data_IF_281982617327
#
_entry.id   IF_281982617327
#
_cell.length_a   1.000
_cell.length_b   1.000
_cell.length_c   1.000
_cell.angle_alpha   90.00
_cell.angle_beta   90.00
_cell.angle_gamma   90.00
#
_symmetry.space_group_name_H-M   'P 1'
#
loop_
_entity.id
_entity.type
_entity.pdbx_description
1 polymer ?
#
# COMPACT_ATOMS: atom_id res chain seq x y z
N UNK A 1 22.22 -8.56 13.51
CA UNK A 1 21.11 -9.57 12.77
C UNK A 1 20.99 -8.74 11.95
N UNK A 2 20.64 -8.91 10.42
CA UNK A 2 20.12 -8.45 9.82
C UNK A 2 18.41 -8.21 9.77
N UNK A 3 18.26 -6.95 9.39
CA UNK A 3 16.74 -6.63 9.00
C UNK A 3 16.18 -5.91 7.55
N UNK A 4 15.34 -5.71 7.34
CA UNK A 4 14.60 -5.43 6.31
C UNK A 4 13.28 -4.56 6.78
N UNK A 5 12.79 -4.05 5.97
CA UNK A 5 11.49 -3.07 5.83
C UNK A 5 10.64 -3.36 4.80
N UNK A 6 9.51 -4.24 4.83
CA UNK A 6 8.98 -4.50 4.10
C UNK A 6 7.41 -3.20 4.35
N UNK A 7 7.21 -2.90 3.04
CA UNK A 7 6.12 -1.57 3.21
C UNK A 7 4.96 -2.46 2.20
N UNK A 8 4.01 -2.02 3.13
CA UNK A 8 2.68 -3.34 2.46
C UNK A 8 1.44 -2.29 1.92
N UNK A 9 1.37 -2.11 0.83
CA UNK A 9 0.51 -1.76 -0.11
C UNK A 9 -0.39 -0.43 0.28
N UNK A 10 0.96 0.24 0.24
CA UNK A 10 0.62 2.28 0.64
C UNK A 10 0.50 2.74 -0.84
N UNK A 11 -1.00 2.76 -1.19
CA UNK A 11 -1.31 2.92 -2.23
C UNK A 11 -2.38 3.84 -2.57
N UNK A 12 -2.33 4.62 -3.62
CA UNK A 12 -3.77 5.97 -3.30
C UNK A 12 -4.74 5.66 -3.08
N UNK A 13 -5.78 4.34 -3.58
CA UNK A 13 -6.63 3.68 -3.40
C UNK A 13 -7.02 3.50 -2.22
N UNK A 14 -6.03 2.99 -1.09
CA UNK A 14 -6.01 2.75 0.40
C UNK A 14 -6.00 4.21 1.18
N UNK A 15 -5.78 5.20 0.78
CA UNK A 15 -5.17 6.38 1.56
C UNK A 15 -6.81 7.66 1.15
N UNK A 16 -6.58 8.24 2.13
CA UNK A 16 -8.23 9.29 1.96
C UNK A 16 -8.47 9.75 0.84
N UNK A 17 -9.66 9.81 0.16
CA UNK A 17 -10.10 9.92 -1.14
C UNK A 17 -9.67 9.12 -2.31
N UNK A 18 -9.28 7.63 -1.81
CA UNK A 18 -8.72 6.34 -2.68
C UNK A 18 -10.35 5.75 -2.89
N UNK A 19 -9.94 4.34 -3.71
CA UNK A 19 -11.46 4.00 -3.79
C UNK A 19 -11.66 3.13 -2.75
N UNK A 20 -10.58 2.54 -2.09
CA UNK A 20 -10.80 1.75 -0.69
C UNK A 20 -10.22 2.54 0.36
N UNK A 21 -10.52 2.95 0.42
CA UNK A 21 -9.47 4.79 1.66
C UNK A 21 -9.81 3.94 3.07
N UNK A 22 -8.73 3.79 3.80
CA UNK A 22 -8.47 3.76 4.98
C UNK A 22 -8.22 5.04 5.93
N UNK A 23 -9.51 5.35 6.94
CA UNK A 23 -8.93 6.67 7.45
C UNK A 23 -7.66 6.71 7.84
N UNK A 24 -6.78 8.03 7.68
CA UNK A 24 -5.95 8.31 7.75
C UNK A 24 -4.68 7.77 7.41
N UNK A 25 -4.87 6.61 6.56
CA UNK A 25 -3.93 6.15 5.87
C UNK A 25 -2.35 6.64 5.23
N UNK A 26 -2.89 7.40 4.80
CA UNK A 26 -1.42 8.52 3.97
C UNK A 26 -0.72 9.40 5.52
N UNK A 27 -1.31 9.15 6.58
CA UNK A 27 -0.27 9.63 8.03
C UNK A 27 1.07 8.24 7.99
N UNK A 28 0.83 7.10 7.50
CA UNK A 28 1.84 6.03 7.56
C UNK A 28 3.32 6.47 6.69
N UNK A 29 2.97 6.93 5.52
CA UNK A 29 3.76 7.71 4.39
C UNK A 29 5.08 8.17 5.25
N UNK A 30 4.92 9.30 6.16
CA UNK A 30 5.64 10.04 7.00
C UNK A 30 6.76 9.47 7.82
N UNK A 31 5.94 8.78 8.49
CA UNK A 31 6.24 7.25 9.79
C UNK A 31 7.58 6.08 8.69
N UNK A 32 6.74 5.78 7.46
CA UNK A 32 7.73 4.60 6.17
C UNK A 32 8.91 5.49 5.94
N UNK A 33 8.61 6.62 5.68
CA UNK A 33 9.84 7.70 5.25
C UNK A 33 11.25 7.89 5.91
N UNK A 34 10.49 8.27 7.45
CA UNK A 34 11.85 8.19 8.42
C UNK A 34 12.69 6.63 8.35
N UNK A 35 12.00 5.51 8.55
CA UNK A 35 12.18 3.94 8.75
C UNK A 35 13.20 4.29 7.57
N UNK A 36 12.92 4.15 6.26
CA UNK A 36 13.45 3.26 5.54
C UNK A 36 14.87 3.40 5.73
N UNK A 37 16.19 5.30 5.83
CA UNK A 37 17.56 5.22 5.50
C UNK A 37 17.96 3.83 7.26
N UNK A 38 17.02 3.54 8.33
CA UNK A 38 17.48 2.58 9.42
C UNK A 38 17.24 1.25 8.78
N UNK A 39 16.87 0.66 7.56
CA UNK A 39 16.87 -0.68 7.10
C UNK A 39 17.86 -0.81 5.77
N UNK A 40 19.21 -1.91 5.61
CA UNK A 40 19.46 -1.95 4.50
C UNK A 40 18.73 -2.71 3.14
N UNK A 41 17.42 -3.50 3.80
CA UNK A 41 16.92 -4.19 2.64
C UNK A 41 15.23 -3.26 2.74
N UNK A 42 15.13 -2.56 1.80
CA UNK A 42 13.44 -1.99 1.77
C UNK A 42 12.73 -2.75 0.46
N UNK A 43 11.84 -3.04 0.44
CA UNK A 43 10.71 -3.73 -0.15
C UNK A 43 9.15 -3.12 0.05
N UNK A 44 8.90 -3.00 -1.28
CA UNK A 44 7.47 -2.16 -1.15
C UNK A 44 6.56 -3.66 -2.10
N UNK A 45 5.32 -3.99 -1.41
CA UNK A 45 4.31 -4.73 -2.25
C UNK A 45 3.26 -3.34 -3.04
N UNK A 46 2.55 -4.12 -3.94
CA UNK A 46 1.58 -3.49 -4.30
C UNK A 46 0.54 -4.50 -5.02
N UNK A 47 -1.20 -3.96 -4.44
CA UNK A 47 -2.07 -4.52 -5.00
C UNK A 47 -1.78 -3.89 -6.22
N UNK A 48 -2.18 -5.32 -7.06
CA UNK A 48 -2.27 -5.01 -8.90
C UNK A 48 -3.27 -5.64 -9.48
N UNK A 49 -4.28 -5.47 -9.60
CA UNK A 49 -5.57 -6.25 -10.27
C UNK A 49 -5.46 -6.25 -11.63
N UNK A 50 -6.23 -6.46 -12.43
CA UNK A 50 -6.70 -6.72 -13.65
C UNK A 50 -8.40 -5.92 -13.31
N UNK A 51 -8.40 -5.26 -14.46
CA UNK A 51 -9.87 -4.26 -14.78
C UNK A 51 -10.40 -4.73 -14.54
N UNK A 52 -10.80 -6.28 -14.80
CA UNK A 52 -12.15 -7.55 -14.33
C UNK A 52 -11.55 -8.48 -13.67
N UNK A 53 -12.36 -8.76 -12.32
CA UNK A 53 -11.89 -9.91 -11.83
C UNK A 53 -12.68 -10.02 -10.48
N UNK A 54 -13.13 -11.08 -10.15
CA UNK A 54 -14.37 -11.60 -9.33
C UNK A 54 -13.69 -11.29 -7.83
N UNK A 55 -12.48 -10.25 -7.46
CA UNK A 55 -12.10 -9.93 -6.22
C UNK A 55 -13.04 -8.31 -5.89
N UNK A 56 -13.67 -7.74 -7.45
CA UNK A 56 -14.31 -6.61 -7.37
C UNK A 56 -16.12 -7.21 -7.00
N UNK A 57 -16.26 -8.49 -6.72
CA UNK A 57 -17.67 -8.77 -6.42
C UNK A 57 -17.74 -8.74 -5.28
N UNK A 58 -17.11 -8.62 -3.98
CA UNK A 58 -16.54 -8.37 -3.08
C UNK A 58 -16.32 -7.26 -2.37
N UNK A 59 -15.49 -6.55 -2.93
CA UNK A 59 -14.66 -5.66 -2.97
C UNK A 59 -15.00 -4.00 -4.00
N UNK A 60 -14.61 -2.77 -3.99
CA UNK A 60 -15.35 -1.53 -5.05
C UNK A 60 -13.78 -1.96 -5.75
N UNK A 61 -14.07 -1.42 -7.24
CA UNK A 61 -12.46 -1.79 -8.25
C UNK A 61 -11.79 -0.54 -7.64
N UNK A 62 -10.52 -1.34 -7.46
CA UNK A 62 -9.55 -0.33 -6.67
C UNK A 62 -7.86 -1.26 -7.20
N UNK A 63 -6.92 -0.55 -6.91
CA UNK A 63 -5.15 -0.86 -7.84
C UNK A 63 -5.71 -1.59 -9.03
N UNK A 64 -6.15 -1.07 -9.88
CA UNK A 64 -6.12 -1.34 -11.31
C UNK A 64 -4.61 -1.72 -12.48
N UNK A 65 -4.43 -2.32 -12.88
CA UNK A 65 -3.08 -2.20 -13.61
C UNK A 65 -3.56 -1.36 -15.02
#
# INVERSE_FOLDING_TARGET
>A
MKRALLIVDVQNDFCPGGALAVKDGDKAVEVINRLIPRFEVVVASKDWHPAQSVHFDKWPVHCVA
#
